data_IF_845472187348
#
_entry.id   IF_845472187348
#
_cell.length_a   1.000
_cell.length_b   1.000
_cell.length_c   1.000
_cell.angle_alpha   90.00
_cell.angle_beta   90.00
_cell.angle_gamma   90.00
#
_symmetry.space_group_name_H-M   'P 1'
#
loop_
_entity.id
_entity.type
_entity.pdbx_description
1 polymer ?
#
# COMPACT_ATOMS: atom_id res chain seq x y z
N UNK A 1 -4.10 1.22 5.68
CA UNK A 1 -5.08 0.32 4.89
C UNK A 1 -5.49 -0.62 6.12
N UNK A 2 -6.33 -1.68 6.03
CA UNK A 2 -6.35 -2.53 7.17
C UNK A 2 -5.98 -4.21 6.32
N UNK A 3 -4.98 -4.44 7.23
CA UNK A 3 -4.08 -5.27 6.49
C UNK A 3 -4.50 -6.86 6.49
N UNK A 4 -5.81 -6.73 7.18
CA UNK A 4 -6.81 -8.12 7.33
C UNK A 4 -7.55 -8.33 6.55
N UNK A 5 -7.81 -7.58 5.19
CA UNK A 5 -8.76 -7.45 4.71
C UNK A 5 -7.76 -7.56 2.97
N UNK A 6 -8.77 -7.67 1.63
CA UNK A 6 -8.05 -7.51 0.44
C UNK A 6 -7.23 -6.25 0.45
N UNK A 7 -5.83 -6.28 0.57
CA UNK A 7 -5.20 -4.71 0.34
C UNK A 7 -5.09 -4.08 -1.25
N UNK A 8 -5.20 -5.16 -2.11
CA UNK A 8 -5.46 -4.92 -3.67
C UNK A 8 -6.54 -4.33 -4.13
N UNK A 9 -7.61 -5.11 -3.69
CA UNK A 9 -8.83 -4.72 -3.71
C UNK A 9 -9.06 -3.11 -3.06
N UNK A 10 -8.49 -3.36 -1.48
CA UNK A 10 -8.97 -1.96 -0.91
C UNK A 10 -8.24 -0.62 -1.43
N UNK A 11 -6.74 -1.10 -2.15
CA UNK A 11 -6.53 0.20 -3.06
C UNK A 11 -6.80 0.43 -4.17
N UNK A 12 -7.25 -0.18 -4.79
CA UNK A 12 -8.03 0.14 -6.36
C UNK A 12 -9.11 1.09 -6.03
N UNK A 13 -10.04 0.37 -4.67
CA UNK A 13 -11.32 1.54 -4.59
C UNK A 13 -10.70 2.81 -3.98
N UNK A 14 -9.77 2.77 -3.28
CA UNK A 14 -9.34 4.26 -2.94
C UNK A 14 -8.37 5.07 -3.96
N UNK A 15 -7.74 4.35 -4.68
CA UNK A 15 -7.57 5.05 -6.25
C UNK A 15 -8.76 5.32 -6.88
N UNK A 16 -9.93 4.86 -6.90
CA UNK A 16 -11.32 5.05 -7.60
C UNK A 16 -12.11 6.41 -7.15
N UNK A 17 -11.36 6.35 -5.84
CA UNK A 17 -12.71 7.23 -5.01
C UNK A 17 -11.54 8.73 -4.71
N UNK A 18 -10.62 8.56 -4.91
CA UNK A 18 -9.72 9.88 -4.60
C UNK A 18 -9.85 11.16 -6.11
N UNK A 19 -10.43 12.37 -5.58
CA UNK A 19 -10.51 12.83 -6.97
C UNK A 19 -9.10 13.27 -7.82
N UNK A 20 -8.24 13.25 -6.86
CA UNK A 20 -7.19 13.73 -8.08
C UNK A 20 -6.76 12.12 -8.88
N UNK A 21 -6.80 10.93 -8.58
CA UNK A 21 -6.72 9.75 -8.78
C UNK A 21 -7.90 9.85 -9.51
N UNK A 22 -9.13 9.87 -9.51
CA UNK A 22 -10.31 10.21 -11.19
C UNK A 22 -10.06 11.08 -11.98
N UNK A 23 -9.65 12.55 -11.68
CA UNK A 23 -9.28 13.32 -12.87
C UNK A 23 -8.01 12.23 -13.57
N UNK A 24 -7.00 11.77 -12.91
CA UNK A 24 -5.90 11.22 -13.52
C UNK A 24 -6.08 10.34 -14.55
N UNK A 25 -7.50 9.19 -14.13
CA UNK A 25 -7.91 8.19 -15.02
C UNK A 25 -8.94 8.89 -16.06
N UNK A 26 -9.91 9.64 -15.90
CA UNK A 26 -10.48 10.11 -16.47
C UNK A 26 -9.50 10.48 -17.95
N UNK A 27 -8.67 11.82 -17.29
CA UNK A 27 -7.65 12.67 -18.39
C UNK A 27 -7.13 11.74 -19.17
N UNK A 28 -6.79 10.66 -18.98
CA UNK A 28 -5.89 9.75 -19.48
C UNK A 28 -7.02 8.63 -20.65
N UNK A 29 -8.07 8.94 -20.46
CA UNK A 29 -8.98 7.89 -21.33
C UNK A 29 -9.11 6.85 -21.11
N UNK A 30 -8.34 6.52 -19.95
CA UNK A 30 -8.14 5.10 -19.36
C UNK A 30 -9.52 4.30 -19.37
N UNK A 31 -9.79 3.14 -20.50
CA UNK A 31 -11.17 2.65 -20.80
C UNK A 31 -11.23 1.63 -19.89
N UNK A 32 -11.69 1.76 -18.88
CA UNK A 32 -11.87 0.77 -17.42
C UNK A 32 -12.71 -0.36 -17.59
N UNK A 33 -13.84 -0.31 -18.72
CA UNK A 33 -14.56 -0.75 -19.66
C UNK A 33 -14.05 -1.74 -20.22
N UNK A 34 -12.82 -1.63 -20.75
CA UNK A 34 -11.83 -2.86 -21.76
C UNK A 34 -11.01 -4.10 -20.57
N UNK A 35 -10.82 -3.54 -19.32
CA UNK A 35 -10.72 -3.90 -17.81
C UNK A 35 -11.42 -4.43 -17.18
N UNK A 36 -12.77 -4.73 -17.84
CA UNK A 36 -13.55 -5.25 -17.04
C UNK A 36 -14.53 -4.99 -15.84
N UNK A 37 -14.34 -3.49 -15.78
CA UNK A 37 -15.29 -2.98 -15.19
C UNK A 37 -16.60 -2.84 -15.43
N UNK A 38 -17.58 -3.76 -15.12
CA UNK A 38 -18.72 -3.93 -15.12
C UNK A 38 -19.36 -4.24 -16.27
N UNK A 39 -19.01 -4.92 -17.73
CA UNK A 39 -19.57 -5.33 -18.45
C UNK A 39 -19.08 -6.97 -18.61
N UNK A 40 -19.78 -7.86 -18.59
CA UNK A 40 -19.88 -9.22 -18.14
C UNK A 40 -19.53 -9.32 -20.13
N UNK A 41 -18.67 -9.83 -20.43
CA UNK A 41 -19.12 -10.19 -21.75
C UNK A 41 -19.01 -12.17 -21.97
N UNK A 42 -20.23 -12.42 -22.60
CA UNK A 42 -20.41 -13.93 -22.20
C UNK A 42 -19.15 -14.50 -23.18
N UNK A 43 -18.18 -15.55 -22.79
CA UNK A 43 -17.00 -16.25 -22.89
C UNK A 43 -15.55 -16.21 -23.12
N UNK A 44 -15.54 -15.22 -22.21
CA UNK A 44 -13.79 -14.49 -21.78
C UNK A 44 -14.10 -14.81 -20.26
N UNK A 45 -13.30 -15.14 -19.35
CA UNK A 45 -13.35 -15.41 -18.28
C UNK A 45 -12.70 -14.35 -18.00
N UNK A 46 -13.16 -13.40 -17.31
CA UNK A 46 -12.90 -12.41 -16.61
C UNK A 46 -11.74 -12.57 -15.61
N UNK A 47 -10.53 -12.46 -16.44
CA UNK A 47 -9.33 -12.04 -15.54
C UNK A 47 -8.86 -10.79 -16.08
N UNK A 48 -9.23 -9.80 -15.38
CA UNK A 48 -8.49 -8.42 -15.34
C UNK A 48 -8.39 -8.11 -14.12
N UNK A 49 -6.68 -8.58 -13.49
CA UNK A 49 -6.45 -9.13 -12.15
C UNK A 49 -6.31 -7.37 -11.57
N UNK A 50 -6.65 -7.36 -10.26
CA UNK A 50 -6.59 -6.13 -9.65
C UNK A 50 -5.19 -5.15 -10.04
N UNK A 51 -3.97 -6.26 -9.72
CA UNK A 51 -2.83 -5.67 -10.10
C UNK A 51 -2.75 -5.57 -11.34
N UNK A 52 -2.98 -5.42 -12.67
CA UNK A 52 -2.92 -4.82 -13.71
C UNK A 52 -3.63 -3.71 -14.01
N UNK A 53 -4.60 -3.16 -12.90
CA UNK A 53 -5.12 -2.28 -13.11
C UNK A 53 -4.45 -0.86 -12.14
N UNK A 54 -4.01 -1.49 -10.86
CA UNK A 54 -3.36 -0.34 -10.45
C UNK A 54 -2.02 0.01 -11.15
N UNK A 55 -1.17 -1.00 -11.87
CA UNK A 55 0.29 -0.80 -12.72
C UNK A 55 -0.42 0.37 -14.15
N UNK A 56 -1.77 0.40 -14.63
CA UNK A 56 -1.98 1.29 -15.65
C UNK A 56 -2.21 2.84 -14.85
N UNK A 57 -2.68 2.65 -13.56
CA UNK A 57 -3.29 4.15 -13.08
C UNK A 57 -1.73 4.43 -12.39
N UNK A 58 -0.67 3.76 -11.95
CA UNK A 58 0.72 4.44 -11.22
C UNK A 58 1.49 4.75 -13.07
N UNK A 59 1.53 3.71 -13.59
CA UNK A 59 2.42 4.54 -14.89
C UNK A 59 1.45 5.86 -15.12
N UNK A 60 0.17 6.01 -15.58
CA UNK A 60 -0.43 7.51 -15.47
C UNK A 60 -0.27 8.67 -14.64
N UNK A 61 -0.16 8.21 -13.40
CA UNK A 61 0.19 9.43 -12.01
C UNK A 61 1.84 9.48 -12.46
N UNK A 62 2.85 8.38 -12.81
CA UNK A 62 4.27 8.31 -13.51
C UNK A 62 3.83 9.79 -14.19
N UNK A 63 3.48 9.63 -15.19
CA UNK A 63 3.47 10.70 -16.40
C UNK A 63 3.22 12.14 -16.39
N UNK A 64 2.03 11.97 -14.86
CA UNK A 64 1.92 13.05 -14.62
C UNK A 64 2.26 13.76 -13.09
N UNK A 65 3.41 13.24 -13.15
CA UNK A 65 4.24 13.85 -12.20
C UNK A 65 3.64 13.32 -10.62
N UNK A 66 2.81 12.75 -10.29
CA UNK A 66 2.53 12.46 -9.06
C UNK A 66 3.12 10.77 -8.95
N UNK A 67 3.16 10.97 -7.27
CA UNK A 67 3.47 10.05 -6.44
C UNK A 67 2.52 9.32 -5.53
N UNK A 68 2.19 8.07 -5.15
CA UNK A 68 1.74 7.17 -4.52
C UNK A 68 2.29 7.08 -3.21
N UNK A 69 1.88 7.03 -2.10
CA UNK A 69 2.11 6.53 -0.62
C UNK A 69 1.13 5.89 0.06
N UNK A 70 1.48 4.59 0.15
CA UNK A 70 0.36 3.71 0.50
C UNK A 70 1.02 3.68 1.99
N UNK A 71 -0.13 4.47 3.23
CA UNK A 71 0.22 3.62 4.40
C UNK A 71 -0.68 2.53 5.20
N UNK A 72 0.06 1.39 5.29
CA UNK A 72 -0.64 -0.07 6.71
C UNK A 72 0.16 0.24 8.11
N UNK A 73 -1.20 0.27 8.66
CA UNK A 73 -0.44 -0.06 10.18
C UNK A 73 -0.66 -1.27 11.02
N UNK A 74 -0.36 -1.51 11.62
CA UNK A 74 -0.20 -2.92 12.22
C UNK A 74 -0.10 -4.39 11.52
N UNK A 75 1.12 -4.26 10.15
CA UNK A 75 0.84 -5.18 9.40
C UNK A 75 1.61 -6.26 10.29
N UNK A 76 0.82 -7.96 9.96
CA UNK A 76 0.80 -8.77 10.48
C UNK A 76 1.41 -9.53 9.07
N UNK A 77 1.83 -10.97 9.33
CA UNK A 77 2.31 -11.96 8.42
C UNK A 77 0.98 -12.68 8.14
N UNK A 78 0.15 -12.35 6.84
CA UNK A 78 -0.95 -12.55 6.70
C UNK A 78 -1.29 -13.23 5.27
N UNK A 79 -1.83 -14.00 4.87
CA UNK A 79 -2.34 -14.04 3.49
C UNK A 79 -2.35 -12.93 2.04
N UNK A 80 -3.10 -11.84 2.46
CA UNK A 80 -3.14 -10.83 2.25
C UNK A 80 -2.35 -9.83 2.20
N UNK A 81 -1.33 -9.77 3.35
CA UNK A 81 -0.17 -8.89 2.77
C UNK A 81 0.64 -9.57 2.62
N UNK A 82 1.51 -10.95 2.34
CA UNK A 82 1.94 -11.31 1.34
C UNK A 82 1.49 -11.51 0.21
N UNK A 83 0.08 -11.17 -0.80
CA UNK A 83 0.14 -11.08 -1.68
C UNK A 83 0.06 -9.64 -2.44
N UNK A 84 -0.19 -8.23 -1.32
CA UNK A 84 -0.02 -7.47 -1.66
C UNK A 84 1.71 -7.00 -1.89
N UNK A 85 2.55 -7.58 -0.64
CA UNK A 85 3.97 -7.55 -0.52
C UNK A 85 4.72 -7.77 -2.00
N UNK A 86 4.56 -9.11 -1.99
CA UNK A 86 4.11 -9.85 -3.64
C UNK A 86 4.08 -8.85 -4.95
N UNK A 87 2.77 -7.83 -5.21
CA UNK A 87 2.43 -6.77 -6.01
C UNK A 87 3.08 -5.73 -5.96
N UNK A 88 3.27 -5.94 -4.39
CA UNK A 88 4.16 -4.02 -4.30
C UNK A 88 5.71 -4.29 -4.93
N UNK A 89 6.54 -5.66 -4.94
CA UNK A 89 7.72 -5.69 -4.97
C UNK A 89 7.68 -5.74 -6.86
N UNK A 90 6.88 -5.94 -8.06
CA UNK A 90 6.42 -5.72 -9.28
C UNK A 90 6.10 -4.52 -9.48
N UNK A 91 5.78 -3.52 -8.79
CA UNK A 91 5.40 -2.22 -8.90
C UNK A 91 6.71 -1.34 -8.53
N UNK A 92 7.71 -1.71 -7.65
CA UNK A 92 9.20 -1.17 -7.52
C UNK A 92 9.98 -1.59 -8.52
N UNK A 93 9.98 -2.86 -9.08
CA UNK A 93 10.88 -2.96 -10.21
C UNK A 93 10.37 -2.73 -11.68
N UNK A 94 9.26 -2.37 -11.45
CA UNK A 94 8.94 -1.57 -13.27
C UNK A 94 9.47 0.27 -12.52
N UNK A 95 10.05 0.51 -11.62
CA UNK A 95 10.07 2.06 -11.29
C UNK A 95 8.67 2.54 -11.18
N UNK A 96 7.62 1.95 -10.78
CA UNK A 96 6.27 3.02 -10.96
C UNK A 96 6.87 3.97 -9.17
N UNK A 97 5.81 5.01 -9.50
CA UNK A 97 5.91 6.10 -8.31
C UNK A 97 5.34 5.73 -7.06
N UNK A 98 5.44 4.52 -6.46
CA UNK A 98 4.58 3.72 -5.53
C UNK A 98 5.83 4.13 -4.09
N UNK A 99 5.01 4.22 -2.75
CA UNK A 99 6.00 3.90 -1.71
C UNK A 99 4.72 3.23 -0.31
N UNK A 100 5.75 2.58 0.31
CA UNK A 100 5.19 1.92 1.15
C UNK A 100 5.50 2.57 2.60
N UNK A 101 5.19 2.85 3.40
CA UNK A 101 5.10 3.03 5.02
C UNK A 101 3.80 2.65 5.97
N UNK A 102 5.38 0.75 6.60
CA UNK A 102 4.14 0.58 7.59
C UNK A 102 4.82 0.56 8.54
N UNK A 103 3.71 0.08 9.75
CA UNK A 103 4.08 -0.14 11.45
C UNK A 103 4.20 -2.12 11.24
N UNK A 104 4.62 -2.06 12.36
CA UNK A 104 4.17 -3.36 12.76
C UNK A 104 4.87 -3.68 14.01
N UNK A 105 5.01 -4.93 15.03
CA UNK A 105 5.79 -5.67 15.67
C UNK A 105 6.70 -5.94 15.18
N UNK A 106 8.35 -6.10 15.90
CA UNK A 106 9.48 -6.76 15.58
C UNK A 106 9.27 -7.75 14.53
N UNK A 107 8.81 -9.01 15.52
CA UNK A 107 7.94 -10.04 15.01
C UNK A 107 7.34 -10.77 13.66
N UNK A 108 6.19 -9.48 13.40
CA UNK A 108 5.45 -9.70 12.24
C UNK A 108 6.27 -9.28 11.25
N UNK A 109 7.21 -8.23 11.34
CA UNK A 109 7.92 -7.36 10.52
C UNK A 109 8.85 -9.07 10.42
N UNK A 110 9.63 -9.62 11.04
CA UNK A 110 10.32 -10.06 10.68
C UNK A 110 9.90 -11.49 10.16
N UNK A 111 9.25 -11.91 10.27
CA UNK A 111 7.95 -13.21 9.89
C UNK A 111 7.68 -12.75 8.32
N UNK A 112 7.60 -11.57 7.96
CA UNK A 112 6.73 -11.26 6.71
C UNK A 112 7.92 -11.27 5.22
N UNK A 113 9.64 -10.94 6.29
CA UNK A 113 10.73 -10.76 5.62
C UNK A 113 11.03 -12.21 5.03
N UNK A 114 10.99 -12.74 6.41
CA UNK A 114 11.42 -14.69 6.13
C UNK A 114 10.28 -15.08 4.90
N UNK A 115 9.45 -14.54 4.57
CA UNK A 115 8.53 -15.64 3.47
C UNK A 115 9.60 -15.29 2.25
N UNK A 116 9.33 -16.28 1.35
CA UNK A 116 10.84 -16.82 0.48
C UNK A 116 10.54 -15.93 -0.50
N UNK A 117 9.49 -15.17 -1.13
CA UNK A 117 9.18 -14.21 -2.18
C UNK A 117 9.43 -13.07 -1.91
N UNK A 118 9.64 -12.46 -0.16
CA UNK A 118 9.24 -11.00 -0.05
C UNK A 118 10.79 -10.76 0.76
N UNK A 119 11.59 -11.40 0.13
CA UNK A 119 13.03 -10.64 0.94
C UNK A 119 13.53 -9.05 0.37
N UNK A 120 12.94 -9.13 -0.68
CA UNK A 120 13.26 -7.32 -1.01
C UNK A 120 12.47 -6.70 0.05
N UNK A 121 12.11 -6.62 1.37
CA UNK A 121 11.75 -5.91 2.38
C UNK A 121 13.06 -6.04 3.04
N UNK A 122 14.01 -6.99 3.01
CA UNK A 122 14.90 -6.33 4.06
C UNK A 122 15.97 -5.37 3.71
N UNK A 123 15.46 -4.79 2.00
CA UNK A 123 16.17 -3.52 1.76
C UNK A 123 15.71 -2.43 2.04
N UNK A 124 14.50 -2.61 2.55
CA UNK A 124 13.43 -1.55 2.74
C UNK A 124 14.35 -1.00 4.21
N UNK A 125 14.14 0.46 4.10
CA UNK A 125 14.71 1.77 5.17
C UNK A 125 13.63 1.21 6.48
N UNK A 126 14.69 1.03 7.66
CA UNK A 126 13.73 0.71 9.00
C UNK A 126 14.29 1.30 10.08
N UNK A 127 13.04 1.76 10.81
CA UNK A 127 13.00 2.88 11.83
C UNK A 127 12.07 2.09 12.81
N UNK A 128 13.86 1.65 14.00
CA UNK A 128 13.29 1.20 14.93
C UNK A 128 12.84 1.80 16.11
N UNK A 129 11.48 2.11 16.38
CA UNK A 129 11.50 2.77 17.65
C UNK A 129 12.03 2.54 19.09
N UNK A 130 12.36 2.86 19.88
CA UNK A 130 12.81 2.58 21.34
C UNK A 130 11.76 3.06 22.00
N UNK A 131 11.95 2.50 23.50
CA UNK A 131 10.93 2.74 24.36
C UNK A 131 11.41 4.38 24.46
N UNK A 132 10.43 5.09 24.77
CA UNK A 132 10.28 6.77 25.33
C UNK A 132 11.18 6.46 26.49
N UNK A 133 11.99 7.54 26.68
CA UNK A 133 13.01 7.80 27.60
C UNK A 133 11.49 8.48 28.98
N UNK A 134 12.59 8.03 30.28
CA UNK A 134 11.21 7.97 31.28
C UNK A 134 11.25 9.66 31.40
N UNK A 135 12.35 10.43 31.28
CA UNK A 135 12.41 12.15 31.42
C UNK A 135 11.39 12.67 30.40
N UNK A 136 11.24 12.27 29.23
CA UNK A 136 10.44 12.60 27.73
C UNK A 136 8.59 11.85 28.24
N UNK A 137 8.80 10.67 28.99
CA UNK A 137 7.31 10.61 29.48
C UNK A 137 7.16 11.53 30.83
N UNK A 138 7.81 11.89 32.01
CA UNK A 138 7.95 12.50 33.12
C UNK A 138 7.41 13.95 32.03
N UNK A 139 7.82 14.43 31.61
CA UNK A 139 7.62 15.93 30.74
C UNK A 139 6.12 15.88 30.16
N UNK A 140 5.65 14.53 29.06
CA UNK A 140 4.80 14.83 28.83
C UNK A 140 3.54 14.28 29.85
N UNK A 141 3.47 13.69 31.17
CA UNK A 141 2.39 13.50 32.04
C UNK A 141 2.48 14.86 32.56
N UNK A 142 3.53 15.59 33.28
CA UNK A 142 3.72 16.82 33.28
C UNK A 142 3.06 17.92 32.74
N UNK A 143 3.17 18.22 31.11
CA UNK A 143 2.14 18.51 30.29
C UNK A 143 1.10 18.44 29.89
N UNK A 144 0.54 16.96 30.47
CA UNK A 144 -0.61 16.72 30.34
C UNK A 144 -1.77 16.88 31.34
N UNK A 145 -1.09 16.52 32.55
CA UNK A 145 -1.90 16.81 33.89
C UNK A 145 -1.54 18.40 34.24
N UNK A 146 -0.99 19.15 33.75
CA UNK A 146 -0.56 20.61 33.97
C UNK A 146 0.36 20.62 35.13
N UNK A 147 1.13 19.85 36.00
CA UNK A 147 1.76 19.18 36.84
C UNK A 147 3.14 20.28 36.90
N UNK A 148 3.32 21.46 37.15
CA UNK A 148 4.77 22.42 37.63
C UNK A 148 5.80 21.55 38.08
#
# INVERSE_FOLDING_TARGET
MNPATDLLKGLLSKLNSNKVCVGIIKSAKIDLSFFGFGVVIEGMSPITDEETAIIAILEKMKKNGKRLLITIDEVTNNEFMQIFAGSFQIFVRQDLPVFLLATGLYENIDELQNEKNLTFLYRASKIQLKPLNNRAIMNKYKTIFNII
#
